data_IF_994402305006
#
_entry.id   IF_994402305006
#
_cell.length_a   1.000
_cell.length_b   1.000
_cell.length_c   1.000
_cell.angle_alpha   90.00
_cell.angle_beta   90.00
_cell.angle_gamma   90.00
#
_symmetry.space_group_name_H-M   'P 1'
#
loop_
_entity.id
_entity.type
_entity.pdbx_description
1 polymer ?
#
# COMPACT_ATOMS: atom_id res chain seq x y z
N UNK A 1 0.88 5.53 -12.79
CA UNK A 1 -0.25 6.06 -13.65
C UNK A 1 -1.47 5.83 -12.42
N UNK A 2 -1.74 4.40 -11.89
CA UNK A 2 -2.82 3.83 -11.08
C UNK A 2 -2.56 5.10 -9.61
N UNK A 3 -1.89 5.09 -9.44
CA UNK A 3 -1.63 5.80 -8.03
C UNK A 3 -2.23 7.41 -7.68
N UNK A 4 -1.62 7.55 -9.08
CA UNK A 4 -2.27 9.38 -8.91
C UNK A 4 -3.29 9.88 -9.54
N UNK A 5 -4.46 8.65 -10.26
CA UNK A 5 -6.31 8.20 -10.08
C UNK A 5 -6.49 7.99 -9.02
N UNK A 6 -5.80 7.14 -7.99
CA UNK A 6 -6.28 6.52 -7.58
C UNK A 6 -6.54 8.02 -5.67
N UNK A 7 -5.20 8.91 -6.40
CA UNK A 7 -4.94 9.93 -4.90
C UNK A 7 -5.76 10.69 -5.72
N UNK A 8 -6.09 11.32 -6.85
CA UNK A 8 -7.18 12.06 -7.29
C UNK A 8 -8.65 12.30 -6.85
N UNK A 9 -9.04 10.50 -7.13
CA UNK A 9 -10.64 10.57 -7.08
C UNK A 9 -10.21 10.53 -5.80
N UNK A 10 -9.58 10.08 -4.78
CA UNK A 10 -9.79 9.94 -3.24
C UNK A 10 -10.12 11.43 -2.77
N UNK A 11 -9.04 12.50 -3.23
CA UNK A 11 -9.17 14.07 -2.81
C UNK A 11 -10.68 14.30 -3.34
N UNK A 12 -11.19 14.50 -4.15
CA UNK A 12 -12.54 14.59 -4.99
C UNK A 12 -13.45 14.21 -4.25
N UNK A 13 -13.74 13.25 -3.75
CA UNK A 13 -14.32 12.37 -3.07
C UNK A 13 -14.74 12.41 -1.63
N UNK A 14 -13.62 12.55 -0.91
CA UNK A 14 -13.39 12.72 0.32
C UNK A 14 -12.85 13.90 1.46
N UNK A 15 -12.30 14.42 0.23
CA UNK A 15 -11.49 15.99 1.09
C UNK A 15 -12.11 17.43 0.52
N UNK A 16 -11.86 17.69 -1.10
CA UNK A 16 -12.32 18.68 -1.57
C UNK A 16 -12.61 18.63 -3.18
N UNK A 17 -13.93 19.07 -3.58
CA UNK A 17 -15.19 19.35 -2.94
C UNK A 17 -16.31 18.58 -2.45
N UNK A 18 -16.10 17.61 -2.40
CA UNK A 18 -16.22 16.55 -1.81
C UNK A 18 -17.61 16.15 -1.91
N UNK A 19 -17.48 14.40 -2.27
CA UNK A 19 -19.06 13.92 -2.70
C UNK A 19 -20.17 14.19 -1.77
N UNK A 20 -20.83 13.89 -2.53
CA UNK A 20 -22.27 13.69 -1.92
C UNK A 20 -22.11 12.51 -0.60
N UNK A 21 -23.00 12.32 0.62
CA UNK A 21 -22.70 11.24 1.34
C UNK A 21 -23.11 9.49 0.86
N UNK A 22 -23.63 9.83 -0.30
CA UNK A 22 -24.37 8.30 -1.07
C UNK A 22 -22.92 8.02 -1.82
N UNK A 23 -22.68 9.49 -2.54
CA UNK A 23 -21.17 8.93 -3.43
C UNK A 23 -20.11 8.24 -2.48
N UNK A 24 -19.79 9.24 -1.29
CA UNK A 24 -18.76 8.59 -0.10
C UNK A 24 -18.96 7.17 0.10
N UNK A 25 -20.06 6.93 0.81
CA UNK A 25 -20.76 5.45 0.89
C UNK A 25 -20.08 4.55 -0.01
N UNK A 26 -20.51 4.88 -1.08
CA UNK A 26 -20.53 3.97 -2.13
C UNK A 26 -19.30 3.53 -2.98
N UNK A 27 -18.30 4.46 -2.93
CA UNK A 27 -17.02 4.86 -3.24
C UNK A 27 -15.75 4.49 -2.47
N UNK A 28 -16.46 4.06 -1.07
CA UNK A 28 -15.60 4.05 0.15
C UNK A 28 -14.65 2.24 0.01
N UNK A 29 -15.96 1.50 -0.56
CA UNK A 29 -15.09 -0.30 -0.40
C UNK A 29 -14.19 0.29 -1.69
N UNK A 30 -14.67 0.69 -2.82
CA UNK A 30 -14.01 0.52 -3.99
C UNK A 30 -12.43 1.25 -3.89
N UNK A 31 -12.69 2.26 -3.06
CA UNK A 31 -11.10 3.16 -2.59
C UNK A 31 -10.41 2.27 -1.73
N UNK A 32 -10.81 1.54 -1.26
CA UNK A 32 -9.60 0.76 -0.03
C UNK A 32 -9.07 -0.21 -0.79
N UNK A 33 -10.09 -1.04 -1.59
CA UNK A 33 -9.67 -2.31 -2.58
C UNK A 33 -8.41 -1.80 -3.48
N UNK A 34 -9.15 -1.03 -4.13
CA UNK A 34 -8.05 -0.17 -5.61
C UNK A 34 -6.72 0.57 -4.46
N UNK A 35 -7.00 1.15 -3.65
CA UNK A 35 -5.60 1.58 -2.86
C UNK A 35 -4.72 -0.04 -2.41
N UNK A 36 -5.77 -1.03 -1.36
CA UNK A 36 -4.68 -2.01 -1.16
C UNK A 36 -4.06 -2.89 -2.45
N UNK A 37 -4.44 -2.60 -3.73
CA UNK A 37 -4.21 -3.38 -4.76
C UNK A 37 -2.97 -2.92 -5.53
N UNK A 38 -3.09 -1.47 -5.44
CA UNK A 38 -2.15 -0.63 -6.01
C UNK A 38 -0.96 -0.63 -5.06
N UNK A 39 -1.05 -1.08 -3.39
CA UNK A 39 -0.24 -1.28 -2.53
C UNK A 39 0.64 -2.43 -2.59
N UNK A 40 0.02 -3.30 -3.13
CA UNK A 40 0.63 -4.68 -3.30
C UNK A 40 1.28 -5.11 -4.33
N UNK A 41 0.84 -4.28 -5.98
CA UNK A 41 1.50 -3.88 -7.10
C UNK A 41 3.10 -3.25 -6.82
N UNK A 42 2.84 -2.24 -6.10
CA UNK A 42 4.40 -1.36 -5.88
C UNK A 42 5.46 -2.38 -5.26
N UNK A 43 4.89 -2.69 -3.91
CA UNK A 43 5.80 -3.72 -3.09
C UNK A 43 6.26 -4.57 -4.10
N UNK A 44 5.19 -5.52 -5.07
CA UNK A 44 6.17 -6.34 -5.95
C UNK A 44 7.11 -5.72 -7.24
N UNK A 45 6.55 -4.32 -7.32
CA UNK A 45 7.24 -3.55 -8.37
C UNK A 45 8.60 -3.34 -7.81
N UNK A 46 8.87 -3.09 -6.64
CA UNK A 46 10.02 -2.84 -5.52
C UNK A 46 10.70 -3.77 -5.61
N UNK A 47 10.12 -5.04 -5.29
CA UNK A 47 11.50 -6.14 -5.13
C UNK A 47 11.63 -6.81 -6.89
N UNK A 48 10.58 -6.63 -7.78
CA UNK A 48 11.45 -6.68 -9.08
C UNK A 48 12.37 -5.61 -9.48
N UNK A 49 13.02 -4.44 -8.67
CA UNK A 49 13.49 -3.31 -9.35
C UNK A 49 15.41 -4.06 -8.58
N UNK A 50 14.80 -4.44 -7.27
CA UNK A 50 16.14 -4.76 -6.17
C UNK A 50 16.92 -5.99 -6.92
N UNK A 51 15.98 -6.88 -8.11
CA UNK A 51 16.48 -8.30 -8.47
C UNK A 51 17.08 -7.71 -9.84
N UNK A 52 16.20 -6.57 -10.73
CA UNK A 52 16.62 -6.27 -11.63
C UNK A 52 17.97 -5.56 -11.53
N UNK A 53 18.55 -4.37 -10.38
CA UNK A 53 19.80 -3.86 -9.70
C UNK A 53 20.65 -5.02 -9.28
N UNK A 54 20.44 -6.21 -8.55
CA UNK A 54 21.01 -6.97 -8.36
C UNK A 54 21.79 -7.70 -9.52
N UNK A 55 20.84 -8.05 -10.68
CA UNK A 55 21.43 -8.85 -11.99
C UNK A 55 22.39 -8.25 -12.56
N UNK A 56 22.33 -6.74 -13.26
CA UNK A 56 23.09 -5.73 -13.28
C UNK A 56 24.05 -5.92 -12.86
N UNK A 57 24.42 -5.90 -10.92
CA UNK A 57 25.28 -5.91 -10.69
C UNK A 57 26.08 -7.22 -11.21
N UNK A 58 25.56 -8.25 -10.95
CA UNK A 58 26.27 -9.72 -10.81
C UNK A 58 26.75 -9.60 -12.35
N UNK A 59 26.01 -9.24 -13.42
CA UNK A 59 26.60 -9.13 -15.14
C UNK A 59 27.87 -8.27 -14.65
N UNK A 60 27.72 -7.38 -14.25
CA UNK A 60 28.87 -6.44 -14.19
C UNK A 60 30.20 -7.13 -13.37
N UNK A 61 30.63 -8.49 -12.78
CA UNK A 61 31.42 -8.47 -11.83
C UNK A 61 31.18 -8.21 -10.72
N UNK A 62 29.60 -8.28 -10.25
CA UNK A 62 30.22 -8.16 -8.79
C UNK A 62 29.96 -9.70 -8.17
N UNK A 63 30.87 -9.72 -6.89
CA UNK A 63 30.76 -11.45 -6.65
C UNK A 63 29.40 -11.19 -5.77
N UNK A 64 28.70 -12.66 -5.83
CA UNK A 64 27.71 -13.25 -5.64
C UNK A 64 27.35 -13.02 -4.45
N UNK A 65 28.38 -13.48 -3.22
CA UNK A 65 28.60 -12.84 -2.15
C UNK A 65 29.14 -11.89 -1.46
N UNK A 66 28.97 -10.70 -2.25
CA UNK A 66 29.68 -9.32 -1.76
C UNK A 66 28.58 -8.81 -1.05
N UNK A 67 29.30 -7.85 0.10
CA UNK A 67 28.66 -6.58 0.68
C UNK A 67 27.49 -6.11 0.08
N UNK A 68 27.43 -5.62 -1.24
CA UNK A 68 26.39 -4.80 -2.23
C UNK A 68 25.26 -6.01 -2.32
N UNK A 69 25.53 -7.33 -2.54
CA UNK A 69 24.50 -7.90 -2.76
C UNK A 69 23.68 -8.66 -1.44
N UNK A 70 24.75 -8.48 -0.38
CA UNK A 70 23.67 -8.92 0.63
C UNK A 70 22.83 -7.35 1.29
N UNK A 71 23.22 -6.56 1.24
CA UNK A 71 22.68 -5.41 1.48
C UNK A 71 21.10 -5.17 0.66
N UNK A 72 21.08 -5.55 -0.70
CA UNK A 72 20.13 -5.76 -1.87
C UNK A 72 19.52 -6.42 -0.99
N UNK A 73 19.80 -7.95 -0.82
CA UNK A 73 18.52 -8.70 -0.45
C UNK A 73 18.48 -8.39 0.52
N UNK A 74 18.82 -7.88 1.79
CA UNK A 74 18.74 -7.30 3.29
C UNK A 74 17.24 -6.79 3.01
N UNK A 75 17.80 -5.81 2.32
CA UNK A 75 16.45 -4.56 1.78
C UNK A 75 15.46 -4.94 0.96
N UNK A 76 15.18 -5.92 0.20
CA UNK A 76 14.20 -6.44 -0.47
C UNK A 76 13.48 -7.42 0.27
N UNK A 77 13.98 -8.24 1.71
CA UNK A 77 13.62 -8.65 2.84
C UNK A 77 12.74 -7.99 3.64
N UNK A 78 13.55 -6.49 4.00
CA UNK A 78 13.05 -5.68 4.89
C UNK A 78 11.58 -5.16 4.08
N UNK A 79 11.78 -4.64 3.03
CA UNK A 79 10.91 -4.23 1.84
C UNK A 79 9.42 -5.55 1.96
N UNK A 80 9.87 -6.35 1.73
CA UNK A 80 8.47 -7.48 2.29
C UNK A 80 8.09 -7.64 2.88
N UNK A 81 8.98 -7.58 4.38
CA UNK A 81 8.25 -7.76 5.73
C UNK A 81 7.39 -6.36 5.92
N UNK A 82 8.26 -5.18 5.67
CA UNK A 82 7.44 -3.93 5.90
C UNK A 82 5.66 -4.44 4.83
N UNK A 83 5.99 -4.37 3.76
CA UNK A 83 4.49 -4.79 2.80
C UNK A 83 3.57 -5.67 3.40
N UNK A 84 4.23 -6.96 4.02
CA UNK A 84 3.27 -7.60 5.03
C UNK A 84 2.68 -6.79 5.89
N UNK A 85 3.02 -6.21 6.67
CA UNK A 85 2.63 -5.76 7.86
C UNK A 85 2.16 -4.75 7.77
N UNK A 86 2.15 -4.01 6.90
CA UNK A 86 0.82 -2.63 6.27
C UNK A 86 0.32 -3.53 5.95
N UNK A 87 -0.08 -4.33 4.69
CA UNK A 87 -1.48 -5.07 4.83
C UNK A 87 -2.24 -5.63 5.72
N UNK A 88 -1.41 -6.63 6.43
CA UNK A 88 -1.90 -6.97 7.81
C UNK A 88 -2.72 -6.19 9.08
N UNK A 89 -1.91 -4.52 9.16
CA UNK A 89 -2.68 -3.96 9.87
C UNK A 89 -4.13 -3.25 8.88
N UNK A 90 -3.99 -3.14 7.86
CA UNK A 90 -5.05 -2.98 7.19
C UNK A 90 -6.71 -3.77 7.57
N UNK A 91 -6.04 -4.87 6.95
CA UNK A 91 -6.80 -6.20 7.44
C UNK A 91 -7.23 -6.45 8.88
N UNK A 92 -6.61 -5.98 9.90
CA UNK A 92 -6.72 -5.67 11.25
C UNK A 92 -7.77 -5.14 11.63
N UNK A 93 -8.18 -3.98 10.81
CA UNK A 93 -8.76 -2.99 11.38
C UNK A 93 -10.40 -3.34 10.84
N UNK A 94 -10.64 -4.59 11.50
CA UNK A 94 -12.18 -4.74 11.25
C UNK A 94 -12.94 -3.86 11.37
N UNK A 95 -14.62 -4.05 11.32
CA UNK A 95 -15.38 -3.00 11.34
C UNK A 95 -15.90 -2.86 12.47
N UNK A 96 -15.43 -1.04 12.91
CA UNK A 96 -15.79 -0.22 14.12
C UNK A 96 -17.29 -0.88 14.44
N UNK A 97 -17.53 -1.70 15.39
CA UNK A 97 -18.78 -1.60 15.88
C UNK A 97 -19.38 -0.24 16.68
N UNK A 98 -19.77 0.67 15.64
CA UNK A 98 -19.66 2.22 16.18
C UNK A 98 -21.07 1.69 17.30
N UNK A 99 -20.71 1.61 18.49
CA UNK A 99 -21.53 1.40 19.75
C UNK A 99 -21.95 2.80 20.38
N UNK A 100 -22.34 3.45 19.08
CA UNK A 100 -22.56 5.01 19.77
C UNK A 100 -24.20 4.48 19.51
N UNK A 101 -24.41 4.23 20.39
CA UNK A 101 -26.24 4.00 21.47
C UNK A 101 -26.15 5.14 21.93
N UNK A 102 -27.30 6.00 21.37
CA UNK A 102 -27.44 7.27 21.72
C UNK A 102 -28.68 7.13 22.69
N UNK A 103 -28.36 6.79 23.50
CA UNK A 103 -29.65 6.88 24.83
C UNK A 103 -29.27 7.82 25.55
N UNK A 104 -29.90 8.74 25.76
CA UNK A 104 -30.49 10.12 26.69
C UNK A 104 -29.25 11.04 26.63
N UNK A 105 -29.63 12.11 26.97
CA UNK A 105 -30.24 13.37 27.55
C UNK A 105 -30.49 14.47 27.12
N UNK A 106 -31.57 15.00 26.72
CA UNK A 106 -32.15 16.25 27.36
C UNK A 106 -33.54 16.96 26.30
#
# INVERSE_FOLDING_TARGET
>A
MTYHLQWIYGFVVFFYPGGSSEIRRDSLPWHVLLGMFIYVVAVGNACLGFLEKLTFLEVNGLAKYGSEAFLVNFTAIATVLYGVFVFLTILSQGPTADDHSYSAIA
#
